data_IF_965074667644
#
_entry.id   IF_965074667644
#
_cell.length_a   1.000
_cell.length_b   1.000
_cell.length_c   1.000
_cell.angle_alpha   90.00
_cell.angle_beta   90.00
_cell.angle_gamma   90.00
#
_symmetry.space_group_name_H-M   'P 1'
#
loop_
_entity.id
_entity.type
_entity.pdbx_description
1 polymer ?
#
# COMPACT_ATOMS: atom_id res chain seq x y z
N UNK A 1 28.73 -25.69 28.40
CA UNK A 1 28.07 -26.41 27.57
C UNK A 1 26.67 -25.80 27.65
N UNK A 2 26.55 -25.30 29.06
CA UNK A 2 25.07 -24.77 29.45
C UNK A 2 25.10 -23.30 29.25
N UNK A 3 26.16 -22.40 29.50
CA UNK A 3 25.86 -21.00 29.25
C UNK A 3 25.61 -20.41 27.35
N UNK A 4 26.33 -21.56 26.77
CA UNK A 4 26.12 -21.70 25.03
C UNK A 4 24.85 -21.40 24.56
N UNK A 5 24.36 -21.95 25.55
CA UNK A 5 23.01 -22.41 25.09
C UNK A 5 21.88 -21.30 25.81
N UNK A 6 22.32 -20.60 26.72
CA UNK A 6 21.51 -19.62 27.21
C UNK A 6 21.18 -18.19 26.32
N UNK A 7 22.96 -18.26 25.64
CA UNK A 7 23.27 -17.07 24.66
C UNK A 7 22.76 -17.04 23.22
N UNK A 8 22.13 -18.69 22.99
CA UNK A 8 20.78 -18.62 21.76
C UNK A 8 19.78 -18.37 22.10
N UNK A 9 19.36 -18.40 22.98
CA UNK A 9 17.75 -18.54 23.30
C UNK A 9 17.87 -16.71 23.83
N UNK A 10 18.82 -16.03 23.87
CA UNK A 10 18.70 -14.80 23.93
C UNK A 10 18.64 -13.73 22.69
N UNK A 11 19.66 -14.73 21.71
CA UNK A 11 19.65 -13.62 20.48
C UNK A 11 18.68 -14.25 19.20
N UNK A 12 17.57 -14.87 20.05
CA UNK A 12 16.20 -15.27 19.12
C UNK A 12 14.89 -14.34 20.11
N UNK A 13 15.23 -13.64 20.81
CA UNK A 13 13.95 -12.99 21.68
C UNK A 13 14.16 -11.63 21.48
N UNK A 14 15.25 -11.04 20.59
CA UNK A 14 15.85 -9.44 20.66
C UNK A 14 14.90 -9.05 18.78
N UNK A 15 14.36 -10.38 18.31
CA UNK A 15 13.82 -9.52 16.98
C UNK A 15 12.12 -9.26 17.43
N UNK A 16 12.00 -8.42 17.73
CA UNK A 16 10.25 -8.08 17.48
C UNK A 16 10.09 -7.26 16.30
N UNK A 17 9.50 -7.58 15.66
CA UNK A 17 9.01 -6.91 14.34
C UNK A 17 8.75 -5.54 14.50
N UNK A 18 9.55 -4.54 14.21
CA UNK A 18 9.27 -3.29 14.14
C UNK A 18 7.44 -2.97 13.19
N UNK A 19 6.40 -3.28 13.15
CA UNK A 19 6.14 -2.82 12.40
C UNK A 19 5.63 -1.02 12.36
N UNK A 20 6.00 -0.89 11.04
CA UNK A 20 5.56 0.17 10.38
C UNK A 20 4.38 0.73 10.66
N UNK A 21 4.11 2.09 11.16
CA UNK A 21 2.70 2.48 11.22
C UNK A 21 2.01 2.36 10.50
N UNK A 22 0.58 1.64 10.14
CA UNK A 22 -0.07 1.21 8.90
C UNK A 22 -0.81 2.44 8.57
N UNK A 23 -1.06 2.51 7.83
CA UNK A 23 -2.35 3.66 6.54
C UNK A 23 -3.13 2.80 6.47
N UNK A 24 -4.23 2.81 7.46
CA UNK A 24 -5.69 1.89 7.23
C UNK A 24 -6.81 2.60 6.38
N UNK A 25 -6.66 3.58 5.80
CA UNK A 25 -7.68 4.81 5.18
C UNK A 25 -7.15 5.82 4.93
N UNK A 26 -7.75 6.17 3.88
CA UNK A 26 -7.79 7.70 3.20
C UNK A 26 -7.18 8.80 4.48
N UNK A 27 -6.11 9.66 3.75
CA UNK A 27 -5.37 10.40 5.36
C UNK A 27 -5.15 9.62 6.51
N UNK A 28 -4.71 8.30 6.65
CA UNK A 28 -4.06 7.89 7.53
C UNK A 28 -4.95 6.96 8.42
N UNK A 29 -4.14 6.64 9.66
CA UNK A 29 -4.69 5.44 10.89
C UNK A 29 -5.83 6.88 11.15
N UNK A 30 -5.58 8.19 11.46
CA UNK A 30 -6.25 9.28 12.15
C UNK A 30 -7.15 10.33 10.96
N UNK A 31 -6.46 10.21 10.25
CA UNK A 31 -7.16 10.72 8.56
C UNK A 31 -7.28 12.03 8.57
N UNK A 32 -5.73 12.54 9.08
CA UNK A 32 -5.44 14.19 9.19
C UNK A 32 -4.54 13.88 8.23
N UNK A 33 -3.81 12.96 7.10
CA UNK A 33 -2.73 12.79 6.23
C UNK A 33 -1.41 13.74 6.51
N UNK A 34 -1.25 13.68 8.15
CA UNK A 34 0.06 13.92 8.77
C UNK A 34 0.83 12.91 9.34
N UNK A 35 2.33 12.52 8.57
CA UNK A 35 3.07 12.09 9.55
C UNK A 35 4.08 12.98 9.77
N UNK A 36 4.33 12.31 10.98
CA UNK A 36 4.67 13.50 12.25
C UNK A 36 6.40 13.18 12.49
N UNK A 37 6.83 11.71 12.05
CA UNK A 37 7.82 11.11 11.74
C UNK A 37 8.65 11.42 10.62
N UNK A 38 7.87 11.31 10.10
CA UNK A 38 8.31 11.07 8.16
C UNK A 38 8.56 12.58 7.60
N UNK A 39 10.07 13.10 7.18
CA UNK A 39 10.41 14.22 6.95
C UNK A 39 10.84 13.78 5.24
N UNK A 40 9.72 14.40 4.33
CA UNK A 40 9.64 14.64 3.10
C UNK A 40 10.52 15.57 2.12
N UNK A 41 11.74 15.57 1.44
CA UNK A 41 11.82 16.47 0.76
C UNK A 41 10.87 17.14 0.32
N UNK A 42 10.82 18.97 0.32
CA UNK A 42 9.69 19.63 -0.57
C UNK A 42 9.85 19.57 -1.44
N UNK A 43 11.11 19.14 -2.91
CA UNK A 43 11.39 18.93 -4.43
C UNK A 43 11.37 17.51 -4.33
N UNK A 44 11.00 16.73 -5.07
CA UNK A 44 11.19 15.23 -5.33
C UNK A 44 11.39 14.85 -7.15
N UNK A 45 12.99 14.24 -7.14
CA UNK A 45 13.17 13.80 -8.46
C UNK A 45 12.79 12.63 -8.72
N UNK A 46 13.35 12.04 -9.54
CA UNK A 46 13.22 10.59 -10.23
C UNK A 46 14.53 9.82 -9.54
N UNK A 47 15.22 10.16 -8.77
CA UNK A 47 16.11 9.43 -7.68
C UNK A 47 15.78 9.53 -6.60
N UNK A 48 14.57 9.92 -6.26
CA UNK A 48 13.74 10.19 -4.84
C UNK A 48 13.07 8.86 -4.78
N UNK A 49 12.24 8.01 -5.98
CA UNK A 49 11.83 7.38 -5.60
C UNK A 49 12.15 6.08 -5.26
N UNK A 50 11.53 5.28 -4.48
CA UNK A 50 12.75 4.11 -4.26
C UNK A 50 11.94 3.07 -5.30
N UNK A 51 10.48 3.01 -5.73
CA UNK A 51 10.28 1.87 -6.95
C UNK A 51 8.93 3.21 -7.76
N UNK A 52 8.86 2.59 -9.09
CA UNK A 52 7.86 2.73 -9.54
C UNK A 52 6.76 1.49 -10.50
N UNK A 53 5.80 1.81 -10.34
CA UNK A 53 5.02 0.67 -11.37
C UNK A 53 3.58 1.43 -11.91
N UNK A 54 3.48 0.29 -13.28
CA UNK A 54 2.38 0.85 -13.93
C UNK A 54 1.14 0.25 -13.31
N UNK A 55 0.07 0.57 -13.44
CA UNK A 55 -0.76 -0.06 -12.75
C UNK A 55 -1.69 -0.48 -13.83
N UNK A 56 -2.40 -1.41 -13.85
CA UNK A 56 -3.54 -2.11 -14.71
C UNK A 56 -4.47 -1.40 -15.43
N UNK A 57 -4.97 -0.36 -14.79
CA UNK A 57 -5.93 0.31 -14.75
C UNK A 57 -6.07 1.78 -13.99
N UNK A 58 -6.97 2.72 -13.96
CA UNK A 58 -7.05 3.89 -13.13
C UNK A 58 -7.38 3.33 -12.14
N UNK A 59 -6.13 4.16 -10.92
CA UNK A 59 -6.01 4.03 -9.84
C UNK A 59 -6.79 5.46 -8.93
N UNK A 60 -8.04 5.71 -8.83
CA UNK A 60 -8.36 6.72 -8.13
C UNK A 60 -8.38 6.76 -6.30
N UNK A 61 -8.74 5.60 -6.10
CA UNK A 61 -8.30 5.27 -4.81
C UNK A 61 -7.51 5.61 -3.87
N UNK A 62 -7.65 5.61 -2.98
CA UNK A 62 -5.86 6.36 -1.87
C UNK A 62 -5.65 4.54 -1.57
N UNK A 63 -3.97 4.63 -1.88
CA UNK A 63 -3.46 3.15 -1.10
C UNK A 63 -3.81 3.27 0.68
N UNK A 64 -3.55 1.72 0.91
CA UNK A 64 -3.51 1.38 2.11
C UNK A 64 -2.63 0.43 2.46
N UNK A 65 -1.56 0.93 3.31
CA UNK A 65 -0.14 0.23 3.89
C UNK A 65 -0.67 -0.64 5.42
N UNK A 66 -0.44 -1.78 5.20
CA UNK A 66 -0.61 -2.66 6.33
C UNK A 66 0.99 -3.46 6.28
N UNK A 67 1.55 -3.29 7.19
CA UNK A 67 2.98 -4.12 7.49
C UNK A 67 3.64 -3.28 6.39
N UNK A 68 3.96 -4.62 5.48
CA UNK A 68 4.86 -4.97 4.45
C UNK A 68 4.28 -4.35 3.33
N UNK A 69 3.01 -4.25 3.09
CA UNK A 69 1.84 -4.27 1.81
C UNK A 69 1.44 -3.28 1.86
N UNK A 70 1.42 -2.93 0.43
CA UNK A 70 0.55 -2.03 -0.03
C UNK A 70 -0.41 -2.48 -1.02
N UNK A 71 -1.98 -2.01 -0.32
CA UNK A 71 -2.84 -2.37 -1.57
C UNK A 71 -3.44 -1.05 -1.94
N UNK A 72 -4.20 -1.18 -3.62
CA UNK A 72 -4.60 -0.28 -4.25
C UNK A 72 -6.09 -1.28 -4.87
N UNK A 73 -6.67 -0.18 -5.14
CA UNK A 73 -8.02 -0.35 -6.02
C UNK A 73 -7.71 0.29 -7.60
N UNK A 74 -7.58 -0.64 -8.83
CA UNK A 74 -7.89 -0.27 -10.03
C UNK A 74 -9.03 -0.30 -10.87
N UNK A 75 -9.17 0.17 -11.93
CA UNK A 75 -11.13 0.21 -12.74
C UNK A 75 -11.10 0.27 -13.83
N UNK A 76 -11.33 -0.09 -14.75
CA UNK A 76 -11.10 0.42 -16.17
C UNK A 76 -12.98 1.00 -15.90
N UNK A 77 -12.93 2.13 -16.64
CA UNK A 77 -14.06 2.89 -16.63
C UNK A 77 -15.31 2.35 -17.76
N UNK A 78 -14.24 1.79 -19.41
CA UNK A 78 -15.46 1.54 -20.17
C UNK A 78 -16.16 -0.24 -20.00
N UNK A 79 -15.26 -1.03 -19.58
CA UNK A 79 -15.81 -2.03 -18.74
C UNK A 79 -16.83 -2.08 -17.31
N UNK A 80 -15.82 -1.27 -16.58
CA UNK A 80 -16.82 -1.17 -15.06
C UNK A 80 -15.82 -2.49 -14.55
N UNK A 81 -15.06 -2.93 -15.17
CA UNK A 81 -14.05 -3.96 -14.28
C UNK A 81 -13.48 -3.44 -13.06
N UNK A 82 -13.18 -4.03 -11.87
CA UNK A 82 -12.39 -3.67 -10.84
C UNK A 82 -11.17 -4.56 -10.35
N UNK A 83 -10.07 -3.77 -10.38
CA UNK A 83 -8.80 -4.88 -9.74
C UNK A 83 -8.23 -4.65 -8.75
N UNK A 84 -8.65 -4.85 -7.59
CA UNK A 84 -8.08 -5.19 -6.32
C UNK A 84 -6.85 -5.40 -6.96
N UNK A 85 -5.54 -4.84 -6.23
CA UNK A 85 -4.37 -5.58 -5.88
C UNK A 85 -3.60 -5.17 -4.78
N UNK A 86 -2.84 -6.11 -4.32
CA UNK A 86 -1.46 -6.07 -3.53
C UNK A 86 -0.23 -6.07 -4.10
N UNK A 87 0.60 -5.29 -3.35
CA UNK A 87 1.92 -4.76 -3.81
C UNK A 87 2.72 -5.17 -2.64
N UNK A 88 4.08 -5.57 -2.91
CA UNK A 88 5.41 -5.60 -2.09
C UNK A 88 5.65 -4.30 -1.34
N UNK A 89 5.52 -3.53 -0.57
CA UNK A 89 5.82 -2.00 -0.26
C UNK A 89 7.21 -1.77 -0.51
N UNK A 90 8.29 -3.00 -0.14
CA UNK A 90 9.62 -2.80 -0.08
C UNK A 90 10.18 -2.97 -1.77
N UNK A 91 9.78 -3.65 -2.61
CA UNK A 91 10.61 -3.86 -4.21
C UNK A 91 9.34 -3.40 -4.94
N UNK A 92 7.84 -2.51 -4.84
CA UNK A 92 6.83 -2.41 -5.67
C UNK A 92 6.69 -3.60 -6.31
N UNK A 93 6.79 -5.03 -6.20
CA UNK A 93 6.36 -6.12 -6.96
C UNK A 93 5.18 -6.28 -6.61
N UNK A 94 3.95 -6.56 -7.91
CA UNK A 94 2.91 -7.12 -7.72
C UNK A 94 2.76 -8.61 -6.43
N UNK A 95 2.19 -8.78 -5.62
CA UNK A 95 1.95 -10.06 -4.86
C UNK A 95 1.05 -10.74 -5.61
N UNK A 96 -0.12 -10.03 -5.62
CA UNK A 96 -1.87 -10.51 -6.57
C UNK A 96 -2.26 -9.30 -7.06
N UNK A 97 -3.09 -9.84 -7.95
CA UNK A 97 -4.27 -9.05 -8.20
C UNK A 97 -5.57 -10.15 -8.91
N UNK A 98 -6.76 -9.45 -8.51
CA UNK A 98 -7.99 -10.32 -8.60
C UNK A 98 -8.43 -9.25 -9.81
N UNK A 99 -8.69 -9.74 -10.88
CA UNK A 99 -9.84 -8.81 -12.23
C UNK A 99 -11.42 -9.49 -11.43
N UNK A 100 -12.22 -8.65 -11.06
CA UNK A 100 -13.50 -8.77 -10.51
C UNK A 100 -14.64 -7.64 -11.73
N UNK A 101 -15.22 -8.17 -12.60
CA UNK A 101 -16.24 -7.89 -13.36
C UNK A 101 -17.55 -7.27 -12.58
N UNK A 102 -17.48 -5.87 -13.12
CA UNK A 102 -18.81 -5.57 -12.14
C UNK A 102 -20.07 -4.98 -12.45
N UNK A 103 -19.81 -4.82 -13.83
CA UNK A 103 -21.06 -4.32 -15.22
C UNK A 103 -20.41 -2.75 -14.90
N UNK A 104 -21.17 -2.09 -16.32
CA UNK A 104 -20.59 -0.66 -16.13
C UNK A 104 -20.91 0.07 -15.19
N UNK A 105 -19.74 1.27 -15.43
CA UNK A 105 -19.60 1.83 -13.93
C UNK A 105 -20.89 3.24 -14.60
N UNK A 106 -21.69 3.65 -13.47
CA UNK A 106 -22.31 4.88 -13.78
C UNK A 106 -21.69 5.82 -12.58
N UNK A 107 -20.77 6.92 -12.90
CA UNK A 107 -20.37 8.09 -11.81
C UNK A 107 -20.19 9.14 -12.91
N UNK A 108 -19.88 10.38 -11.70
CA UNK A 108 -20.10 11.21 -11.95
C UNK A 108 -18.47 11.36 -12.54
N UNK A 109 -18.33 12.25 -13.92
CA UNK A 109 -16.92 12.23 -14.65
C UNK A 109 -15.74 12.48 -13.84
N UNK A 110 -15.82 13.02 -12.48
CA UNK A 110 -14.62 12.71 -11.50
C UNK A 110 -14.41 11.46 -10.97
N UNK A 111 -15.10 10.51 -11.54
CA UNK A 111 -14.72 9.33 -10.72
C UNK A 111 -14.70 8.38 -11.45
N UNK A 112 -14.00 6.81 -11.36
CA UNK A 112 -13.70 5.71 -11.49
C UNK A 112 -14.32 4.49 -10.69
N UNK A 113 -14.39 2.98 -11.46
CA UNK A 113 -14.37 1.88 -10.93
C UNK A 113 -13.59 1.70 -10.00
N UNK A 114 -12.70 2.53 -9.67
CA UNK A 114 -11.12 3.01 -8.92
C UNK A 114 -11.38 3.77 -7.72
N UNK A 115 -12.90 4.46 -7.87
CA UNK A 115 -12.87 5.43 -6.50
C UNK A 115 -13.44 5.24 -5.58
N UNK A 116 -12.89 5.56 -4.29
CA UNK A 116 -13.57 4.90 -2.93
C UNK A 116 -13.79 6.37 -2.15
N UNK A 117 -15.12 6.00 -1.25
CA UNK A 117 -15.62 6.95 -0.30
C UNK A 117 -14.16 7.20 0.67
N UNK A 118 -14.17 8.63 1.29
CA UNK A 118 -13.20 8.74 2.37
C UNK A 118 -13.42 7.99 3.70
#
# INVERSE_FOLDING_TARGET
MFLQRLFLLALLSAASPTFADNWTRFRGENGSGVNEIAKFPVQAGEADFAWKIDLPAIGHGSPVVWGDRLFVLCGDEKTGTRVPMGIDLTTGKPLWQHKVEAGKFKGHRFNSPASTTP
#
